data_IF_607851611253
#
_entry.id   IF_607851611253
#
_cell.length_a   1.000
_cell.length_b   1.000
_cell.length_c   1.000
_cell.angle_alpha   90.00
_cell.angle_beta   90.00
_cell.angle_gamma   90.00
#
_symmetry.space_group_name_H-M   'P 1'
#
loop_
_entity.id
_entity.type
_entity.pdbx_description
1 polymer ?
#
# COMPACT_ATOMS: atom_id res chain seq x y z
N UNK A 1 12.40 -23.30 -8.50
CA UNK A 1 11.63 -23.10 -7.41
C UNK A 1 12.80 -23.05 -6.50
N UNK A 2 12.66 -21.82 -5.24
CA UNK A 2 13.16 -21.64 -4.46
C UNK A 2 13.43 -22.79 -3.16
N UNK A 3 13.98 -23.76 -3.07
CA UNK A 3 13.37 -24.42 -1.99
C UNK A 3 14.34 -24.44 -0.69
N UNK A 4 14.23 -23.17 -0.06
CA UNK A 4 14.62 -22.76 1.26
C UNK A 4 14.18 -21.29 2.07
N UNK A 5 13.19 -20.91 1.36
CA UNK A 5 12.08 -19.96 1.65
C UNK A 5 10.76 -20.53 2.25
N UNK A 6 10.31 -21.50 2.54
CA UNK A 6 9.00 -22.42 3.21
C UNK A 6 9.45 -22.87 4.27
N UNK A 7 11.02 -23.43 5.04
CA UNK A 7 11.14 -24.38 5.63
C UNK A 7 11.11 -23.73 7.39
N UNK A 8 11.19 -22.82 7.81
CA UNK A 8 11.01 -22.22 8.69
C UNK A 8 9.31 -22.01 9.50
N UNK A 9 9.38 -23.14 11.00
CA UNK A 9 8.52 -23.03 11.31
C UNK A 9 8.42 -21.58 12.57
N UNK A 10 7.68 -20.51 11.84
CA UNK A 10 8.15 -19.19 12.86
C UNK A 10 7.31 -19.00 14.01
N UNK A 11 6.28 -19.84 13.94
CA UNK A 11 4.94 -20.25 15.54
C UNK A 11 5.87 -21.09 16.52
N UNK A 12 7.16 -21.45 16.01
CA UNK A 12 8.05 -22.54 17.09
C UNK A 12 9.03 -21.76 17.52
N UNK A 13 9.23 -20.68 16.91
CA UNK A 13 10.27 -19.50 17.60
C UNK A 13 10.32 -18.69 18.42
N UNK A 14 10.66 -18.27 19.40
CA UNK A 14 11.14 -17.26 20.45
C UNK A 14 11.40 -15.97 19.31
N UNK A 15 10.83 -14.79 19.69
CA UNK A 15 11.24 -13.61 19.30
C UNK A 15 12.55 -12.94 18.60
N UNK A 16 13.44 -13.88 19.95
CA UNK A 16 14.30 -13.14 19.67
C UNK A 16 14.94 -14.02 18.12
N UNK A 17 14.75 -15.24 18.18
CA UNK A 17 15.15 -16.01 17.37
C UNK A 17 14.86 -15.81 15.92
N UNK A 18 13.66 -14.95 16.27
CA UNK A 18 12.57 -14.46 14.92
C UNK A 18 13.37 -13.25 13.89
N UNK A 19 13.97 -12.10 15.21
CA UNK A 19 14.98 -10.98 15.21
C UNK A 19 15.72 -11.57 14.51
N UNK A 20 17.36 -12.53 15.01
CA UNK A 20 18.39 -13.01 14.66
C UNK A 20 17.92 -13.62 13.73
N UNK A 21 17.18 -13.93 12.94
CA UNK A 21 17.19 -14.80 11.39
C UNK A 21 16.24 -14.03 10.65
N UNK A 22 15.83 -12.94 10.73
CA UNK A 22 15.10 -11.57 10.18
C UNK A 22 16.76 -10.97 9.39
N UNK A 23 17.34 -10.48 10.58
CA UNK A 23 18.73 -9.59 10.72
C UNK A 23 19.79 -10.31 10.00
N UNK A 24 20.24 -11.60 10.14
CA UNK A 24 20.63 -12.34 9.40
C UNK A 24 20.95 -12.55 8.00
N UNK A 25 19.36 -12.57 7.64
CA UNK A 25 18.65 -12.71 5.80
C UNK A 25 18.95 -11.19 5.14
N UNK A 26 18.19 -10.31 5.71
CA UNK A 26 18.57 -8.83 5.19
C UNK A 26 19.65 -8.61 5.07
N UNK A 27 20.97 -8.74 6.19
CA UNK A 27 22.70 -8.14 6.35
C UNK A 27 23.08 -9.32 4.63
N UNK A 28 22.44 -10.40 4.66
CA UNK A 28 23.54 -11.62 3.77
C UNK A 28 22.98 -10.77 2.41
N UNK A 29 21.75 -10.22 2.16
CA UNK A 29 20.77 -9.68 1.03
C UNK A 29 21.39 -8.51 0.66
N UNK A 30 21.63 -7.60 1.75
CA UNK A 30 22.65 -6.12 1.97
C UNK A 30 24.17 -6.41 1.27
N UNK A 31 24.30 -7.44 2.08
CA UNK A 31 26.32 -7.83 1.45
C UNK A 31 26.53 -8.32 -0.20
N UNK A 32 24.75 -8.87 -0.69
CA UNK A 32 25.02 -9.36 -2.04
C UNK A 32 24.24 -8.09 -2.76
N UNK A 33 23.64 -6.93 -2.55
CA UNK A 33 23.18 -5.69 -3.73
C UNK A 33 24.83 -5.49 -3.32
N UNK A 34 25.66 -4.79 -2.26
CA UNK A 34 26.71 -4.08 -2.39
C UNK A 34 27.33 -4.61 -3.71
N UNK A 35 28.33 -5.92 -2.66
CA UNK A 35 28.78 -6.62 -4.32
C UNK A 35 28.45 -6.83 -5.35
N UNK A 36 27.27 -6.09 -5.86
CA UNK A 36 26.77 -5.93 -7.12
C UNK A 36 26.84 -4.88 -7.91
N UNK A 37 27.73 -3.52 -6.70
CA UNK A 37 27.66 -2.25 -7.08
C UNK A 37 26.59 -1.72 -7.18
N UNK A 38 25.76 -1.89 -6.03
CA UNK A 38 24.62 -1.12 -5.20
C UNK A 38 23.23 -1.78 -6.21
N UNK A 39 23.15 -1.99 -7.47
CA UNK A 39 22.39 -2.46 -8.03
C UNK A 39 20.71 -3.93 -7.25
N UNK A 40 19.80 -3.51 -7.11
CA UNK A 40 18.65 -4.02 -6.59
C UNK A 40 18.48 -4.84 -8.04
N UNK A 41 18.56 -6.48 -7.35
CA UNK A 41 17.94 -7.29 -8.39
C UNK A 41 16.31 -7.30 -8.80
N UNK A 42 15.88 -7.22 -9.68
CA UNK A 42 14.29 -7.65 -9.86
C UNK A 42 13.87 -8.66 -8.71
N UNK A 43 14.69 -9.68 -8.29
CA UNK A 43 14.29 -10.44 -7.54
C UNK A 43 15.01 -9.91 -6.17
N UNK A 44 14.11 -8.83 -5.82
CA UNK A 44 14.50 -8.49 -4.23
C UNK A 44 14.52 -9.71 -3.22
N UNK A 45 15.42 -9.80 -2.55
CA UNK A 45 15.40 -10.61 -1.58
C UNK A 45 14.62 -10.28 0.01
N UNK A 46 13.84 -11.10 0.42
CA UNK A 46 13.61 -10.84 1.80
C UNK A 46 12.85 -9.91 2.06
N UNK A 47 11.89 -9.87 1.36
CA UNK A 47 11.11 -8.75 0.83
C UNK A 47 10.09 -8.50 1.94
N UNK A 48 9.48 -9.50 2.47
CA UNK A 48 8.63 -10.12 3.54
C UNK A 48 9.35 -10.00 5.10
N UNK A 49 10.47 -10.59 5.46
CA UNK A 49 11.40 -10.32 6.14
C UNK A 49 11.17 -8.84 6.57
N UNK A 50 12.15 -8.07 5.65
CA UNK A 50 11.94 -6.87 6.18
C UNK A 50 10.61 -5.91 5.96
N UNK A 51 9.59 -6.09 5.64
CA UNK A 51 8.51 -5.54 6.41
C UNK A 51 8.09 -6.13 7.44
N UNK A 52 8.22 -7.25 7.82
CA UNK A 52 8.42 -8.36 9.53
C UNK A 52 8.93 -7.86 10.43
N UNK A 53 10.12 -6.92 9.84
CA UNK A 53 11.52 -6.26 10.61
C UNK A 53 11.04 -5.82 12.02
N UNK A 54 10.80 -5.91 13.41
CA UNK A 54 10.43 -5.31 14.34
C UNK A 54 10.47 -3.39 14.60
N UNK A 55 11.64 -3.33 14.07
CA UNK A 55 11.78 -1.53 13.74
C UNK A 55 11.03 -1.09 12.99
N UNK A 56 10.95 -2.05 11.77
CA UNK A 56 10.09 -1.49 10.98
C UNK A 56 8.72 -1.21 11.05
N UNK A 57 8.01 -2.11 11.80
CA UNK A 57 6.89 -2.44 12.29
C UNK A 57 6.75 -1.43 13.33
N UNK A 58 7.90 -0.92 14.19
CA UNK A 58 7.42 -0.02 15.24
C UNK A 58 7.46 1.53 14.61
N UNK A 59 8.00 1.78 13.71
CA UNK A 59 8.18 2.79 13.07
C UNK A 59 6.93 3.16 11.72
N UNK A 60 6.13 1.98 11.25
CA UNK A 60 5.03 2.19 10.67
C UNK A 60 3.73 2.21 11.68
N UNK A 61 4.56 1.94 12.48
CA UNK A 61 3.01 2.30 13.42
C UNK A 61 2.49 3.74 14.61
N UNK A 62 4.20 4.02 14.52
CA UNK A 62 4.44 5.75 14.48
C UNK A 62 3.92 6.21 13.27
N UNK A 63 4.14 5.98 12.57
CA UNK A 63 3.68 6.90 11.02
C UNK A 63 1.68 6.85 10.85
N UNK A 64 1.48 5.47 11.05
CA UNK A 64 -0.13 5.24 10.85
C UNK A 64 -0.68 5.93 12.24
N UNK A 65 -0.27 6.34 13.43
CA UNK A 65 -0.87 6.84 14.61
C UNK A 65 -0.96 8.59 14.37
N UNK A 66 0.25 8.84 13.60
CA UNK A 66 0.21 10.71 13.22
C UNK A 66 -0.53 11.27 13.62
N UNK A 67 -0.66 12.04 14.19
CA UNK A 67 -1.86 13.02 13.99
C UNK A 67 -3.33 12.71 14.48
N UNK A 68 -3.29 11.22 14.89
CA UNK A 68 -4.57 10.56 15.05
C UNK A 68 -4.81 10.10 16.47
N UNK A 69 -3.88 9.91 17.46
CA UNK A 69 -4.12 9.03 18.70
C UNK A 69 -5.51 9.97 19.38
N UNK A 70 -5.41 11.02 19.84
CA UNK A 70 -6.20 11.41 20.94
C UNK A 70 -8.12 11.40 20.29
N UNK A 71 -8.05 11.34 18.78
CA UNK A 71 -9.32 11.06 18.02
C UNK A 71 -10.02 9.90 17.97
N UNK A 72 -8.87 8.37 18.23
CA UNK A 72 -9.07 7.34 17.76
C UNK A 72 -8.73 6.39 18.78
N UNK A 73 -10.13 5.78 19.51
CA UNK A 73 -10.38 4.79 20.57
C UNK A 73 -9.28 3.53 20.08
N UNK A 74 -8.95 3.13 18.96
CA UNK A 74 -8.89 1.66 17.96
C UNK A 74 -7.13 2.11 18.49
N UNK A 75 -6.79 2.93 18.12
CA UNK A 75 -5.25 3.52 18.17
C UNK A 75 -5.03 3.25 19.96
N UNK A 76 -5.46 4.01 20.55
CA UNK A 76 -5.46 4.16 22.19
C UNK A 76 -5.42 2.39 22.74
N UNK A 77 -6.79 1.77 21.91
CA UNK A 77 -6.34 0.56 22.48
C UNK A 77 -4.90 -0.97 22.17
N UNK A 78 -4.82 -0.20 21.31
CA UNK A 78 -3.24 -0.65 20.66
C UNK A 78 -2.38 -0.56 21.75
N UNK A 79 -2.25 0.77 22.35
CA UNK A 79 -1.29 1.57 22.73
C UNK A 79 -1.00 1.18 24.08
N UNK A 80 -1.92 0.45 24.68
CA UNK A 80 -2.06 -0.59 25.80
C UNK A 80 -1.12 -1.30 26.13
N UNK A 81 -0.85 -2.10 24.34
CA UNK A 81 0.02 -3.37 24.41
C UNK A 81 0.63 -3.28 23.41
N UNK A 82 1.43 -2.62 22.77
CA UNK A 82 2.08 -2.11 21.83
C UNK A 82 3.06 -3.30 20.83
N UNK A 83 4.10 -3.42 21.87
CA UNK A 83 4.71 -4.46 21.28
C UNK A 83 4.18 -5.91 21.53
N UNK A 84 3.03 -6.45 22.50
CA UNK A 84 2.58 -7.46 22.20
C UNK A 84 1.91 -7.30 20.51
N UNK A 85 1.33 -6.78 20.39
CA UNK A 85 0.42 -6.29 18.98
C UNK A 85 1.31 -6.28 18.16
N UNK A 86 2.55 -5.75 18.06
CA UNK A 86 3.50 -5.61 16.97
C UNK A 86 4.41 -6.86 16.76
N UNK A 87 4.77 -7.41 17.96
CA UNK A 87 5.01 -9.14 17.93
C UNK A 87 4.16 -10.00 17.19
N UNK A 88 2.49 -10.15 17.62
CA UNK A 88 1.82 -10.57 17.02
C UNK A 88 1.70 -10.12 15.26
N UNK A 89 1.89 -9.08 14.86
CA UNK A 89 1.84 -8.44 13.26
C UNK A 89 3.48 -9.16 12.44
N UNK A 90 4.45 -9.13 13.67
CA UNK A 90 5.56 -9.89 12.74
C UNK A 90 5.01 -11.14 12.48
N UNK A 91 4.56 -11.70 13.57
CA UNK A 91 4.40 -13.33 13.10
C UNK A 91 3.43 -13.35 11.90
N UNK A 92 2.61 -12.56 12.05
CA UNK A 92 1.04 -12.46 11.36
C UNK A 92 1.85 -12.50 9.29
N UNK A 93 2.74 -11.43 9.54
CA UNK A 93 3.48 -11.36 8.34
C UNK A 93 4.22 -12.91 7.58
N UNK A 94 4.96 -13.41 8.78
CA UNK A 94 5.54 -14.22 8.41
C UNK A 94 5.35 -15.28 7.83
N UNK A 95 3.70 -15.70 8.69
CA UNK A 95 2.91 -17.05 8.38
C UNK A 95 2.11 -16.53 7.18
N UNK A 96 1.58 -15.26 6.73
CA UNK A 96 0.85 -14.86 6.39
C UNK A 96 -0.38 -15.34 6.62
N UNK A 97 -0.51 -15.56 7.72
CA UNK A 97 -1.87 -16.04 8.99
C UNK A 97 -2.35 -14.58 9.60
N UNK A 98 -3.32 -14.06 9.10
CA UNK A 98 -4.31 -13.01 9.33
C UNK A 98 -5.74 -13.69 9.39
N UNK A 99 -6.19 -12.78 10.70
CA UNK A 99 -7.59 -12.58 10.68
C UNK A 99 -8.26 -12.02 8.87
N UNK A 100 -9.70 -12.30 9.39
CA UNK A 100 -10.14 -12.36 7.70
C UNK A 100 -10.14 -10.52 8.34
N UNK A 101 -10.24 -9.61 6.63
CA UNK A 101 -10.81 -8.54 6.92
C UNK A 101 -11.58 -8.29 7.26
N UNK A 102 -12.18 -7.36 8.47
CA UNK A 102 -13.32 -6.55 8.47
C UNK A 102 -13.32 -5.01 7.71
N UNK A 103 -14.30 -4.17 7.17
CA UNK A 103 -14.46 -3.56 6.61
C UNK A 103 -15.73 -2.60 6.69
N UNK A 104 -15.59 -1.64 7.42
CA UNK A 104 -16.21 -0.69 8.10
C UNK A 104 -16.43 0.59 7.14
N UNK A 105 -17.51 1.00 6.58
CA UNK A 105 -18.09 2.22 6.21
C UNK A 105 -18.12 3.60 6.33
N UNK A 106 -17.48 4.24 6.15
CA UNK A 106 -17.94 6.02 6.82
C UNK A 106 -18.20 6.54 6.22
N UNK A 107 -19.35 7.48 5.91
CA UNK A 107 -20.06 8.15 4.55
C UNK A 107 -19.16 9.72 5.42
N UNK A 108 -18.43 10.69 4.57
CA UNK A 108 -17.94 12.07 4.88
C UNK A 108 -18.23 12.63 3.44
N UNK A 109 -18.67 14.18 3.62
CA UNK A 109 -18.71 15.32 2.73
C UNK A 109 -17.45 15.82 2.80
N UNK A 110 -17.14 16.15 2.01
CA UNK A 110 -16.38 17.13 1.34
C UNK A 110 -15.95 18.65 1.40
N UNK A 111 -15.78 19.38 1.58
CA UNK A 111 -15.61 20.68 1.60
C UNK A 111 -16.52 21.16 0.53
N UNK A 112 -16.32 20.90 -0.79
CA UNK A 112 -16.55 20.93 -1.60
C UNK A 112 -18.49 20.51 -2.15
N UNK A 113 -18.66 19.82 -0.88
CA UNK A 113 -20.24 19.10 -1.00
C UNK A 113 -20.25 18.34 -1.46
N UNK A 114 -19.51 17.28 -1.91
CA UNK A 114 -19.35 15.67 -2.41
C UNK A 114 -19.34 15.10 -1.44
N UNK A 115 -20.12 13.95 -0.84
CA UNK A 115 -20.15 12.71 0.06
C UNK A 115 -19.68 11.48 -0.83
N UNK A 116 -18.73 11.21 0.26
CA UNK A 116 -17.80 10.05 -0.05
C UNK A 116 -17.75 8.69 0.55
N UNK A 117 -18.28 7.64 0.61
CA UNK A 117 -18.04 6.32 1.29
C UNK A 117 -16.97 6.13 1.48
N UNK A 118 -16.14 5.81 2.40
CA UNK A 118 -14.61 5.67 2.88
C UNK A 118 -15.00 4.16 3.38
N UNK A 119 -14.52 3.14 2.94
CA UNK A 119 -14.25 1.79 3.05
C UNK A 119 -12.93 1.99 4.08
N UNK A 120 -13.05 1.25 5.90
CA UNK A 120 -12.00 0.99 6.67
C UNK A 120 -11.50 -0.09 6.78
N UNK A 121 -10.32 -0.44 7.30
CA UNK A 121 -10.21 -1.25 8.04
C UNK A 121 -9.67 -1.32 9.08
N UNK A 122 -9.26 -1.98 10.07
CA UNK A 122 -9.08 -1.37 11.60
C UNK A 122 -7.64 -1.29 11.47
N UNK A 123 -7.46 -0.49 12.73
CA UNK A 123 -5.87 -0.02 13.12
C UNK A 123 -5.15 -0.83 13.04
N UNK A 124 -5.06 -2.14 14.40
CA UNK A 124 -4.61 -2.91 14.57
C UNK A 124 -5.35 -4.20 13.88
N UNK A 125 -4.54 -5.31 13.06
CA UNK A 125 -3.50 -5.20 11.94
C UNK A 125 -3.18 -4.93 10.95
N UNK A 126 -4.29 -3.89 10.17
CA UNK A 126 -4.32 -3.64 8.98
C UNK A 126 -3.49 -2.36 8.82
N UNK A 127 -3.70 -1.27 9.44
CA UNK A 127 -3.39 0.14 9.09
C UNK A 127 -1.90 -0.02 9.18
N UNK A 128 -1.44 -0.73 10.23
CA UNK A 128 0.34 -0.96 10.67
C UNK A 128 0.66 -1.61 9.66
N UNK A 129 0.22 -2.63 9.06
CA UNK A 129 0.42 -3.37 7.80
C UNK A 129 0.40 -2.36 6.56
N UNK A 130 -0.05 -1.74 6.46
CA UNK A 130 -0.22 -1.45 5.22
C UNK A 130 0.99 -0.13 4.94
N UNK A 131 0.99 0.82 5.98
CA UNK A 131 2.13 1.69 6.68
C UNK A 131 3.77 0.81 6.28
N UNK A 132 3.99 -0.66 6.75
CA UNK A 132 5.13 -1.13 7.23
C UNK A 132 5.52 -2.25 5.74
N UNK A 133 4.43 -2.02 4.71
CA UNK A 133 4.01 -2.34 3.67
C UNK A 133 4.81 -1.17 2.45
N UNK A 134 4.29 -0.03 3.20
CA UNK A 134 4.71 0.91 1.96
C UNK A 134 6.50 1.63 2.18
N UNK A 135 7.01 1.26 3.75
CA UNK A 135 8.42 2.05 3.61
C UNK A 135 9.16 1.40 3.50
N UNK A 136 9.03 -0.16 3.12
CA UNK A 136 9.93 -1.56 2.61
C UNK A 136 9.46 -1.09 1.06
N UNK A 137 8.56 -0.75 0.27
CA UNK A 137 8.24 -0.89 -1.36
C UNK A 137 8.52 0.49 -2.00
N UNK A 138 8.17 1.28 -1.43
CA UNK A 138 7.51 3.13 -2.01
C UNK A 138 8.60 3.20 -2.97
N UNK A 139 10.09 3.11 -2.79
CA UNK A 139 10.91 3.48 -3.21
C UNK A 139 11.25 3.25 -4.99
N UNK A 140 10.82 1.50 -4.82
CA UNK A 140 10.52 0.78 -5.92
C UNK A 140 9.85 1.30 -6.49
N UNK A 141 8.98 1.34 -6.41
CA UNK A 141 7.35 1.58 -6.65
C UNK A 141 7.44 3.22 -7.10
N UNK A 142 7.71 4.40 -6.62
CA UNK A 142 8.35 5.40 -7.32
C UNK A 142 9.03 5.94 -8.27
N UNK A 143 10.37 4.57 -8.53
CA UNK A 143 11.20 4.87 -9.31
C UNK A 143 10.58 4.50 -10.66
N UNK A 144 9.37 3.81 -10.44
CA UNK A 144 8.80 3.20 -11.86
C UNK A 144 7.77 3.96 -12.40
N UNK A 145 7.07 4.89 -11.67
CA UNK A 145 6.54 6.32 -11.62
C UNK A 145 6.85 7.32 -12.94
N UNK A 146 6.29 7.61 -13.67
CA UNK A 146 6.63 8.81 -14.62
C UNK A 146 6.36 10.31 -13.77
N UNK A 147 7.48 10.73 -14.20
CA UNK A 147 7.73 12.30 -13.51
C UNK A 147 6.71 12.85 -13.29
N UNK A 148 5.68 12.99 -14.22
CA UNK A 148 4.88 14.05 -13.89
C UNK A 148 3.54 13.57 -13.01
N UNK A 149 3.72 12.29 -12.26
CA UNK A 149 2.73 11.56 -11.10
C UNK A 149 3.37 12.53 -10.31
N UNK A 150 2.27 13.67 -9.42
CA UNK A 150 2.25 14.15 -8.29
C UNK A 150 1.50 13.62 -6.98
N UNK A 151 0.11 12.89 -7.26
CA UNK A 151 -0.29 12.43 -6.39
C UNK A 151 -0.03 11.10 -5.19
N UNK A 152 -0.11 11.38 -3.68
CA UNK A 152 0.65 10.56 -2.97
C UNK A 152 2.28 10.20 -2.90
N UNK A 153 2.93 11.60 -3.14
CA UNK A 153 4.30 11.12 -3.38
C UNK A 153 5.04 12.82 -2.36
N UNK A 154 5.72 11.65 -1.92
CA UNK A 154 6.29 12.80 -0.68
C UNK A 154 7.20 13.88 -1.42
N UNK A 155 7.06 15.42 -1.22
CA UNK A 155 7.64 16.57 -1.84
C UNK A 155 6.77 16.68 -3.74
N UNK A 156 6.10 16.42 -3.90
CA UNK A 156 5.08 15.88 -5.02
C UNK A 156 3.69 16.42 -4.49
N UNK A 157 2.89 17.13 -4.96
CA UNK A 157 1.37 17.45 -4.98
C UNK A 157 0.59 18.28 -5.94
N UNK A 158 -0.18 19.07 -5.10
CA UNK A 158 -0.93 19.78 -6.28
C UNK A 158 -0.19 20.92 -6.81
N UNK A 159 0.90 21.62 -5.98
CA UNK A 159 1.85 22.95 -6.45
C UNK A 159 3.10 22.11 -7.83
N UNK A 160 2.90 21.24 -6.95
CA UNK A 160 3.67 20.31 -8.23
C UNK A 160 3.36 20.37 -9.61
N UNK A 161 2.17 19.86 -9.48
CA UNK A 161 1.61 19.73 -10.92
C UNK A 161 1.31 21.15 -11.30
N UNK A 162 0.32 22.02 -11.02
CA UNK A 162 0.57 23.30 -11.29
C UNK A 162 1.48 23.54 -12.39
N UNK A 163 2.58 24.01 -11.17
CA UNK A 163 4.22 24.15 -11.90
C UNK A 163 4.28 23.35 -13.47
N UNK A 164 4.29 22.46 -13.01
CA UNK A 164 4.73 21.47 -14.51
C UNK A 164 3.51 22.11 -15.58
N UNK A 165 2.64 22.21 -15.46
CA UNK A 165 1.51 23.01 -16.55
C UNK A 165 1.69 24.04 -16.90
N UNK A 166 2.56 24.94 -15.92
CA UNK A 166 2.74 25.93 -16.30
C UNK A 166 3.76 26.19 -17.04
N UNK A 167 4.92 25.34 -16.82
CA UNK A 167 6.37 25.12 -17.57
C UNK A 167 5.92 24.80 -18.73
N UNK A 168 5.27 24.09 -19.22
CA UNK A 168 4.51 23.28 -20.18
C UNK A 168 4.10 24.14 -21.57
N UNK A 169 3.29 24.85 -20.61
CA UNK A 169 2.57 25.98 -21.69
C UNK A 169 3.86 27.53 -22.21
N UNK A 170 4.83 27.13 -20.94
CA UNK A 170 5.38 28.64 -21.34
C UNK A 170 6.26 27.75 -22.36
N UNK A 171 6.67 26.59 -22.51
CA UNK A 171 7.89 25.97 -23.24
C UNK A 171 7.29 25.46 -24.43
N UNK A 172 6.16 25.40 -24.60
CA UNK A 172 5.11 25.35 -25.65
C UNK A 172 3.65 25.93 -25.94
N UNK A 173 3.98 27.29 -26.31
CA UNK A 173 3.13 28.27 -26.57
C UNK A 173 1.77 27.98 -27.63
N UNK A 174 1.80 26.81 -28.55
CA UNK A 174 0.90 26.24 -29.94
C UNK A 174 0.17 25.30 -28.99
N UNK A 175 0.50 25.33 -27.64
CA UNK A 175 -0.42 23.61 -26.86
C UNK A 175 -1.59 25.07 -26.08
N UNK A 176 -2.35 24.89 -27.48
CA UNK A 176 -3.74 25.81 -26.95
C UNK A 176 -5.06 25.31 -26.66
N UNK A 177 -5.15 23.37 -26.08
CA UNK A 177 -5.76 22.98 -25.64
C UNK A 177 -5.44 21.77 -24.89
N UNK A 178 -6.65 21.70 -23.75
CA UNK A 178 -6.66 20.52 -23.16
C UNK A 178 -7.39 19.28 -22.76
N UNK A 179 -6.55 18.50 -22.61
CA UNK A 179 -7.21 17.20 -22.69
C UNK A 179 -8.00 16.85 -21.18
N UNK A 180 -9.14 16.92 -20.84
CA UNK A 180 -9.26 16.42 -19.28
C UNK A 180 -10.26 15.16 -19.55
N UNK A 181 -9.43 14.42 -18.42
CA UNK A 181 -10.03 13.22 -17.72
C UNK A 181 -9.96 12.68 -16.54
N UNK A 182 -11.13 12.36 -15.99
CA UNK A 182 -11.26 11.98 -14.52
C UNK A 182 -11.89 10.43 -14.71
N UNK A 183 -11.16 9.61 -13.84
CA UNK A 183 -11.86 8.13 -13.73
C UNK A 183 -12.92 7.92 -12.37
N UNK A 184 -13.87 7.78 -13.16
CA UNK A 184 -15.36 7.22 -12.09
C UNK A 184 -14.74 6.03 -10.97
N UNK A 185 -14.99 6.07 -9.62
CA UNK A 185 -14.71 5.02 -8.60
C UNK A 185 -13.40 4.74 -8.65
N UNK A 186 -12.54 5.06 -9.07
CA UNK A 186 -11.08 4.50 -9.48
C UNK A 186 -10.50 3.13 -8.67
N UNK A 187 -10.69 3.84 -7.20
CA UNK A 187 -10.36 2.60 -6.14
C UNK A 187 -11.35 0.91 -6.31
N UNK A 188 -12.79 1.26 -6.85
CA UNK A 188 -13.26 -0.06 -6.92
C UNK A 188 -13.65 -0.30 -8.45
N UNK A 189 -13.11 0.03 -9.02
CA UNK A 189 -13.03 -0.01 -10.68
C UNK A 189 -12.22 -0.90 -11.38
N UNK A 190 -10.70 -0.96 -10.30
CA UNK A 190 -9.34 -1.63 -10.47
C UNK A 190 -9.47 -2.65 -11.12
N UNK A 191 -9.33 -3.95 -11.81
CA UNK A 191 -9.22 -5.44 -11.46
C UNK A 191 -8.27 -5.59 -11.01
N UNK A 192 -8.64 -6.55 -10.04
CA UNK A 192 -7.38 -6.77 -9.42
C UNK A 192 -6.43 -7.69 -9.95
N UNK A 193 -6.63 -8.55 -11.02
CA UNK A 193 -5.25 -9.04 -11.44
C UNK A 193 -4.70 -8.13 -12.41
N UNK A 194 -4.71 -7.03 -12.53
CA UNK A 194 -4.08 -6.53 -13.45
C UNK A 194 -3.18 -5.68 -12.55
N UNK A 195 -3.41 -5.50 -11.06
CA UNK A 195 -2.73 -4.91 -10.26
C UNK A 195 -1.51 -5.80 -10.04
N UNK A 196 -2.05 -7.06 -9.59
CA UNK A 196 -1.27 -8.41 -9.31
C UNK A 196 -0.19 -8.68 -10.25
N UNK A 197 -0.43 -8.74 -11.72
CA UNK A 197 0.09 -8.63 -13.09
C UNK A 197 1.53 -7.32 -13.10
N UNK A 198 0.82 -6.27 -12.64
CA UNK A 198 1.80 -5.15 -12.93
C UNK A 198 2.66 -5.43 -11.24
N UNK A 199 2.12 -6.07 -11.21
CA UNK A 199 3.40 -6.06 -9.51
C UNK A 199 4.56 -6.86 -9.65
N UNK A 200 4.12 -8.60 -10.42
CA UNK A 200 4.81 -9.50 -10.34
C UNK A 200 5.87 -9.42 -11.90
N UNK A 201 5.52 -8.03 -11.90
CA UNK A 201 6.94 -7.38 -13.27
C UNK A 201 7.68 -6.96 -12.53
N UNK A 202 7.52 -6.52 -11.25
CA UNK A 202 8.74 -5.96 -10.58
C UNK A 202 9.06 -6.78 -9.55
N UNK A 203 7.93 -7.58 -8.61
CA UNK A 203 8.79 -7.97 -7.55
C UNK A 203 8.66 -9.38 -8.02
N UNK A 204 9.57 -10.81 -7.38
CA UNK A 204 9.55 -11.93 -7.64
C UNK A 204 9.40 -12.61 -6.93
N UNK A 205 9.13 -12.20 -5.59
CA UNK A 205 8.56 -13.09 -4.30
C UNK A 205 7.11 -13.28 -4.30
N UNK A 206 7.03 -14.54 -4.49
CA UNK A 206 5.57 -14.82 -4.45
C UNK A 206 4.92 -14.84 -3.03
N UNK A 207 5.74 -14.83 -1.96
CA UNK A 207 4.97 -14.78 -0.59
C UNK A 207 4.69 -12.79 -0.58
N UNK A 208 5.37 -12.15 -0.69
CA UNK A 208 4.91 -10.60 -0.78
C UNK A 208 3.69 -10.39 -1.37
N UNK A 209 3.62 -11.19 -2.85
CA UNK A 209 2.73 -10.57 -3.81
C UNK A 209 1.17 -11.13 -2.84
N UNK A 210 1.47 -12.22 -2.19
CA UNK A 210 0.11 -13.05 -1.68
C UNK A 210 -0.10 -12.50 -0.25
N UNK A 211 1.32 -11.45 0.56
CA UNK A 211 0.53 -10.70 1.40
C UNK A 211 -0.04 -9.40 0.93
N UNK A 212 0.00 -8.47 -0.20
CA UNK A 212 -0.53 -8.02 -0.93
C UNK A 212 -2.30 -8.24 -1.07
N UNK A 213 -2.51 -9.86 -1.67
CA UNK A 213 -4.03 -10.15 -2.04
C UNK A 213 -4.37 -9.41 -0.86
N UNK A 214 -3.81 -10.31 0.43
CA UNK A 214 -4.58 -10.59 1.82
C UNK A 214 -4.47 -8.95 2.46
N UNK A 215 -3.85 -8.18 1.79
CA UNK A 215 -3.69 -6.56 2.51
C UNK A 215 -4.75 -5.78 2.15
N UNK A 216 -4.53 -5.73 0.52
CA UNK A 216 -5.06 -4.87 0.01
C UNK A 216 -6.36 -5.14 -1.25
N UNK A 217 -6.04 -6.86 -1.66
CA UNK A 217 -7.19 -6.98 -2.70
C UNK A 217 -8.44 -7.61 -2.08
N UNK A 218 -8.33 -8.48 -0.92
CA UNK A 218 -9.70 -8.75 -0.12
C UNK A 218 -10.64 -7.97 -0.44
N UNK A 219 -10.73 -6.86 -0.49
CA UNK A 219 -11.72 -5.93 -0.26
C UNK A 219 -12.56 -5.92 -1.92
N UNK A 220 -13.71 -6.33 -2.29
CA UNK A 220 -14.59 -6.70 -3.61
C UNK A 220 -15.41 -5.42 -3.44
N UNK A 221 -15.89 -4.74 -4.36
CA UNK A 221 -17.00 -4.00 -4.34
C UNK A 221 -18.20 -4.43 -5.15
N UNK A 222 -17.90 -5.81 -5.46
CA UNK A 222 -19.18 -6.74 -6.37
C UNK A 222 -20.14 -6.05 -7.32
N UNK A 223 -21.55 -6.48 -7.33
CA UNK A 223 -22.34 -5.49 -7.79
C UNK A 223 -22.70 -4.17 -7.57
N UNK A 224 -22.60 -3.48 -6.64
CA UNK A 224 -22.52 -2.00 -6.42
C UNK A 224 -21.78 -0.98 -7.17
N UNK A 225 -20.75 -1.06 -7.66
CA UNK A 225 -19.99 -0.72 -8.88
C UNK A 225 -21.17 -0.86 -9.78
N UNK A 226 -21.61 -1.95 -10.44
CA UNK A 226 -22.14 -2.34 -11.59
C UNK A 226 -23.55 -1.11 -11.57
N UNK A 227 -24.05 -1.36 -10.49
CA UNK A 227 -25.73 -0.48 -10.60
C UNK A 227 -25.45 0.93 -10.36
N UNK A 228 -23.53 1.33 -10.00
CA UNK A 228 -23.63 2.87 -9.29
C UNK A 228 -23.21 3.35 -10.96
N UNK A 229 -22.67 2.34 -12.02
CA UNK A 229 -22.22 2.47 -13.13
C UNK A 229 -23.50 3.00 -14.74
N UNK A 230 -24.19 2.18 -13.66
CA UNK A 230 -25.76 1.99 -15.14
C UNK A 230 -26.32 3.04 -14.68
N UNK A 231 -26.44 3.22 -13.49
CA UNK A 231 -27.29 4.52 -12.76
C UNK A 231 -26.59 5.41 -13.23
N UNK A 232 -25.31 5.76 -13.60
CA UNK A 232 -24.97 6.92 -13.88
C UNK A 232 -25.23 7.40 -15.46
N UNK A 233 -24.96 6.23 -16.24
CA UNK A 233 -25.35 5.77 -18.11
C UNK A 233 -26.79 6.76 -18.25
N UNK A 234 -27.76 6.12 -17.17
CA UNK A 234 -29.55 6.93 -17.16
C UNK A 234 -29.55 7.49 -17.05
N UNK A 235 -28.50 8.74 -16.10
CA UNK A 235 -28.37 9.77 -15.22
C UNK A 235 -27.67 11.35 -16.28
N UNK A 236 -26.65 10.40 -16.94
CA UNK A 236 -26.03 10.94 -18.46
C UNK A 236 -27.21 11.02 -19.24
N UNK A 237 -27.99 10.15 -20.01
CA UNK A 237 -28.68 10.22 -21.12
C UNK A 237 -30.31 11.13 -20.63
N UNK A 238 -30.40 11.26 -19.09
CA UNK A 238 -31.65 12.30 -19.06
C UNK A 238 -30.74 14.01 -18.28
N UNK A 239 -29.45 13.99 -18.69
CA UNK A 239 -29.43 15.22 -18.60
C UNK A 239 -28.78 15.30 -20.13
N UNK A 240 -28.77 15.37 -21.45
CA UNK A 240 -28.64 15.06 -22.55
C UNK A 240 -30.14 15.18 -23.15
N UNK A 241 -31.05 15.45 -22.67
CA UNK A 241 -31.80 15.61 -23.17
C UNK A 241 -32.92 16.95 -22.22
#
# INVERSE_FOLDING_TARGET
MNIGRSDIDWKSLSHNEIDRIIAERIEADNKRIEANGGKKSKRAGYILERIAEINNLREADKEAQDGKVKKNRFIRRHNLHPEEDLRALQLMILTLDFPAPDYSVMRVKSDAGKVRDIVKQKYFPWRILHHAIMRVIEEDVYRNLIYDTSACIKGKGLHFGVRRMKRFLHRYPEYKWFVKTDFKKFYQSILHELIVAALRRKFKDERFIKLIEIAVLSYDSGTELVDVLENEVERKKRCSD
#
